data_IF_540050837302
#
_entry.id   IF_540050837302
#
_cell.length_a   1.000
_cell.length_b   1.000
_cell.length_c   1.000
_cell.angle_alpha   90.00
_cell.angle_beta   90.00
_cell.angle_gamma   90.00
#
_symmetry.space_group_name_H-M   'P 1'
#
loop_
_entity.id
_entity.type
_entity.pdbx_description
1 polymer ?
#
# COMPACT_ATOMS: atom_id res chain seq x y z
N UNK A 1 73.35 -64.36 -25.84
CA UNK A 1 73.43 -62.80 -25.57
C UNK A 1 72.09 -61.89 -26.19
N UNK A 2 71.53 -62.38 -27.20
CA UNK A 2 70.10 -61.49 -27.95
C UNK A 2 68.92 -61.97 -26.79
N UNK A 3 69.07 -63.90 -26.96
CA UNK A 3 67.53 -64.11 -26.84
C UNK A 3 67.49 -63.90 -24.75
N UNK A 4 68.00 -63.90 -24.77
CA UNK A 4 67.45 -63.09 -22.91
C UNK A 4 67.60 -61.89 -22.77
N UNK A 5 67.70 -60.37 -23.68
CA UNK A 5 67.89 -59.27 -23.72
C UNK A 5 66.42 -59.32 -24.54
N UNK A 6 65.73 -60.42 -25.62
CA UNK A 6 64.72 -60.05 -26.10
C UNK A 6 63.39 -60.44 -24.73
N UNK A 7 63.83 -61.56 -24.10
CA UNK A 7 62.71 -61.96 -23.13
C UNK A 7 62.53 -61.15 -22.00
N UNK A 8 64.01 -60.39 -21.17
CA UNK A 8 63.79 -59.02 -20.48
C UNK A 8 62.76 -58.31 -21.14
N UNK A 9 62.85 -57.78 -22.24
CA UNK A 9 61.80 -56.85 -22.98
C UNK A 9 60.48 -57.54 -22.87
N UNK A 10 60.91 -58.10 -23.32
CA UNK A 10 59.10 -58.61 -23.21
C UNK A 10 58.35 -58.97 -22.13
N UNK A 11 59.35 -59.38 -20.49
CA UNK A 11 58.59 -58.95 -19.69
C UNK A 11 58.63 -57.85 -19.02
N UNK A 12 59.16 -56.55 -19.41
CA UNK A 12 59.16 -55.12 -19.28
C UNK A 12 57.91 -54.54 -20.28
N UNK A 13 57.80 -54.99 -20.76
CA UNK A 13 56.44 -54.70 -22.01
C UNK A 13 55.17 -55.09 -21.69
N UNK A 14 55.39 -56.67 -20.42
CA UNK A 14 53.95 -57.20 -20.18
C UNK A 14 53.60 -56.22 -18.86
N UNK A 15 54.60 -56.14 -18.09
CA UNK A 15 54.53 -55.60 -17.00
C UNK A 15 53.88 -53.73 -16.67
N UNK A 16 54.48 -53.10 -17.80
CA UNK A 16 54.43 -51.73 -18.13
C UNK A 16 52.83 -51.42 -18.66
N UNK A 17 52.31 -53.02 -19.61
CA UNK A 17 51.02 -52.78 -20.18
C UNK A 17 50.35 -52.91 -19.04
N UNK A 18 50.79 -53.88 -18.04
CA UNK A 18 49.72 -54.25 -16.89
C UNK A 18 49.42 -52.95 -15.84
N UNK A 19 50.83 -52.14 -15.80
CA UNK A 19 50.13 -51.45 -14.81
C UNK A 19 49.71 -50.30 -15.62
N UNK A 20 49.67 -49.88 -17.02
CA UNK A 20 49.03 -49.16 -17.79
C UNK A 20 47.18 -49.34 -17.18
N UNK A 21 47.34 -50.57 -17.55
CA UNK A 21 45.55 -51.71 -17.24
C UNK A 21 44.99 -50.99 -15.87
N UNK A 22 46.07 -50.94 -14.81
CA UNK A 22 45.83 -50.60 -13.86
C UNK A 22 45.14 -49.37 -13.46
N UNK A 23 46.64 -48.51 -13.87
CA UNK A 23 46.14 -47.12 -13.74
C UNK A 23 44.94 -46.27 -14.54
N UNK A 24 44.20 -47.38 -15.73
CA UNK A 24 43.31 -46.86 -16.45
C UNK A 24 41.90 -47.28 -15.60
N UNK A 25 41.83 -48.68 -14.88
CA UNK A 25 40.76 -49.02 -13.77
C UNK A 25 40.69 -48.12 -13.03
N UNK A 26 41.94 -47.36 -12.06
CA UNK A 26 42.17 -46.40 -11.30
C UNK A 26 41.34 -45.14 -11.15
N UNK A 27 41.28 -45.07 -12.60
CA UNK A 27 41.25 -43.42 -13.32
C UNK A 27 39.51 -43.55 -13.73
N UNK A 28 38.83 -44.71 -13.54
CA UNK A 28 37.63 -44.78 -14.13
C UNK A 28 36.97 -44.91 -12.30
N UNK A 29 37.32 -45.96 -11.86
CA UNK A 29 37.12 -45.75 -10.87
C UNK A 29 36.88 -44.23 -9.83
N UNK A 30 37.87 -43.50 -9.75
CA UNK A 30 37.91 -41.66 -9.16
C UNK A 30 36.67 -41.12 -9.98
N UNK A 31 36.78 -41.41 -11.07
CA UNK A 31 35.60 -40.79 -12.12
C UNK A 31 34.11 -40.95 -11.33
N UNK A 32 34.22 -42.19 -11.06
CA UNK A 32 32.90 -42.48 -10.67
C UNK A 32 32.65 -41.92 -9.38
N UNK A 33 33.52 -42.08 -8.32
CA UNK A 33 33.52 -41.48 -7.33
C UNK A 33 33.03 -39.91 -7.23
N UNK A 34 33.50 -39.05 -8.03
CA UNK A 34 33.61 -37.75 -8.08
C UNK A 34 32.10 -37.95 -8.84
N UNK A 35 31.37 -38.19 -9.92
CA UNK A 35 29.99 -38.58 -10.07
C UNK A 35 29.22 -38.41 -8.64
N UNK A 36 29.64 -39.58 -8.21
CA UNK A 36 28.39 -39.94 -7.01
C UNK A 36 28.56 -38.52 -5.76
N UNK A 37 29.92 -38.13 -5.50
CA UNK A 37 30.15 -37.01 -4.43
C UNK A 37 29.27 -35.52 -5.17
N UNK A 38 29.50 -35.43 -6.90
CA UNK A 38 28.77 -34.41 -7.33
C UNK A 38 27.40 -34.14 -6.77
N UNK A 39 27.03 -35.80 -6.78
CA UNK A 39 25.29 -36.13 -7.12
C UNK A 39 24.84 -36.01 -5.34
N UNK A 40 25.91 -36.00 -4.45
CA UNK A 40 25.58 -36.28 -2.92
C UNK A 40 25.30 -34.17 -2.90
N UNK A 41 25.97 -33.87 -3.04
CA UNK A 41 26.29 -32.38 -3.09
C UNK A 41 24.67 -31.77 -3.61
N UNK A 42 24.31 -32.32 -4.91
CA UNK A 42 23.28 -31.69 -5.42
C UNK A 42 21.92 -31.91 -4.36
N UNK A 43 22.21 -33.36 -3.84
CA UNK A 43 20.69 -33.82 -2.71
C UNK A 43 21.06 -32.46 -1.81
N UNK A 44 22.15 -32.72 -0.85
CA UNK A 44 22.35 -31.38 -0.15
C UNK A 44 22.16 -29.58 -0.17
N UNK A 45 22.29 -29.61 -1.64
CA UNK A 45 21.78 -28.67 -1.72
C UNK A 45 19.99 -28.13 -1.71
N UNK A 46 19.76 -29.23 -2.79
CA UNK A 46 18.25 -29.15 -2.63
C UNK A 46 17.83 -29.26 -1.03
N UNK A 47 18.30 -30.03 -0.48
CA UNK A 47 17.43 -30.22 0.99
C UNK A 47 17.60 -29.04 1.82
N UNK A 48 18.67 -28.43 1.69
CA UNK A 48 19.09 -26.52 2.42
C UNK A 48 17.90 -26.03 1.40
N UNK A 49 17.44 -25.98 0.47
CA UNK A 49 16.58 -24.68 -0.61
C UNK A 49 15.46 -25.29 0.24
N UNK A 50 14.73 -26.47 0.26
CA UNK A 50 13.36 -26.89 1.04
C UNK A 50 13.00 -26.35 2.23
N UNK A 51 14.52 -26.59 3.42
CA UNK A 51 14.53 -26.37 4.81
C UNK A 51 14.10 -24.75 4.83
N UNK A 52 14.60 -24.19 4.20
CA UNK A 52 14.99 -22.53 3.63
C UNK A 52 13.25 -21.92 3.24
N UNK A 53 12.84 -22.69 2.35
CA UNK A 53 11.41 -22.67 1.67
C UNK A 53 10.49 -23.09 2.96
N UNK A 54 10.60 -24.24 3.67
CA UNK A 54 9.62 -24.37 5.07
C UNK A 54 10.00 -23.19 5.89
N UNK A 55 11.16 -22.47 5.98
CA UNK A 55 11.27 -21.74 7.59
C UNK A 55 10.59 -20.42 6.72
N UNK A 56 10.62 -19.97 5.63
CA UNK A 56 10.04 -19.12 5.26
C UNK A 56 8.33 -19.36 5.11
N UNK A 57 8.01 -20.17 4.73
CA UNK A 57 6.22 -20.61 4.97
C UNK A 57 6.09 -20.34 6.79
N UNK A 58 6.67 -21.13 7.72
CA UNK A 58 6.53 -20.57 8.74
C UNK A 58 6.20 -19.50 9.55
N UNK A 59 7.38 -18.80 8.70
CA UNK A 59 7.57 -17.06 9.19
C UNK A 59 6.17 -16.15 8.66
N UNK A 60 5.53 -16.44 7.52
CA UNK A 60 4.41 -16.36 6.77
C UNK A 60 3.14 -16.34 7.54
N UNK A 61 3.40 -17.72 8.13
CA UNK A 61 1.78 -18.27 9.06
C UNK A 61 1.96 -17.13 10.50
N UNK A 62 2.74 -17.39 10.97
CA UNK A 62 3.11 -16.50 11.80
C UNK A 62 2.76 -15.23 11.95
N UNK A 63 2.57 -14.56 10.79
CA UNK A 63 2.71 -13.13 10.29
C UNK A 63 1.08 -13.16 10.34
N UNK A 64 0.61 -13.84 9.78
CA UNK A 64 -1.12 -14.15 9.49
C UNK A 64 -1.52 -14.21 10.69
N UNK A 65 -1.55 -15.47 11.47
CA UNK A 65 -2.00 -15.18 12.77
C UNK A 65 -1.79 -14.08 13.93
N UNK A 66 -0.66 -13.36 13.22
CA UNK A 66 -0.44 -12.44 14.36
C UNK A 66 -1.40 -10.82 13.82
N UNK A 67 -1.39 -10.99 12.49
CA UNK A 67 -2.52 -10.35 11.67
C UNK A 67 -3.90 -10.70 12.17
N UNK A 68 -4.11 -11.92 12.10
CA UNK A 68 -5.45 -12.04 12.71
C UNK A 68 -5.94 -11.90 13.75
N UNK A 69 -4.88 -11.93 14.68
CA UNK A 69 -5.43 -11.89 16.50
C UNK A 69 -4.90 -9.84 16.31
N UNK A 70 -4.79 -9.24 16.20
CA UNK A 70 -4.78 -7.65 15.79
C UNK A 70 -6.24 -7.47 15.10
N UNK A 71 -6.84 -8.17 14.22
CA UNK A 71 -8.17 -7.98 13.15
C UNK A 71 -9.09 -8.72 14.86
N UNK A 72 -8.98 -9.07 15.64
CA UNK A 72 -9.94 -10.04 16.60
C UNK A 72 -10.01 -8.71 17.79
N UNK A 73 -8.54 -8.52 18.02
CA UNK A 73 -8.58 -7.28 19.02
C UNK A 73 -9.56 -5.68 18.69
N UNK A 74 -9.20 -4.90 17.07
CA UNK A 74 -9.72 -4.45 16.52
C UNK A 74 -11.93 -4.62 16.64
N UNK A 75 -11.59 -5.97 16.73
CA UNK A 75 -13.38 -6.30 16.74
C UNK A 75 -13.68 -5.78 17.64
N UNK A 76 -13.59 -6.38 19.15
CA UNK A 76 -13.43 -6.45 20.41
C UNK A 76 -13.63 -5.17 20.54
N UNK A 77 -12.68 -4.06 20.50
CA UNK A 77 -12.53 -2.66 20.58
C UNK A 77 -13.99 -1.90 20.22
N UNK A 78 -14.27 -2.22 18.99
CA UNK A 78 -15.62 -1.58 18.57
C UNK A 78 -16.72 -2.69 18.97
N UNK A 79 -17.01 -3.14 19.59
CA UNK A 79 -18.26 -4.18 20.05
C UNK A 79 -18.00 -3.09 21.31
N UNK A 80 -17.37 -3.03 22.32
CA UNK A 80 -17.24 -1.96 23.39
C UNK A 80 -17.88 -0.28 22.78
N UNK A 81 -16.89 -0.33 21.73
CA UNK A 81 -17.55 1.43 21.66
C UNK A 81 -18.98 1.08 21.20
N UNK A 82 -19.31 0.16 20.51
CA UNK A 82 -20.96 0.06 19.99
C UNK A 82 -21.72 0.39 21.41
N UNK A 83 -21.59 -1.02 22.40
CA UNK A 83 -22.11 -0.90 23.73
C UNK A 83 -22.06 0.12 24.39
N UNK A 84 -21.27 1.10 24.94
CA UNK A 84 -21.13 2.71 25.05
C UNK A 84 -22.13 3.40 24.77
N UNK A 85 -22.06 3.33 23.46
CA UNK A 85 -22.82 4.19 22.31
C UNK A 85 -24.65 3.89 22.52
N UNK A 86 -24.94 2.58 23.07
CA UNK A 86 -26.13 1.86 23.31
C UNK A 86 -26.69 2.80 24.27
N UNK A 87 -25.72 2.52 25.70
CA UNK A 87 -25.87 2.77 26.81
C UNK A 87 -26.16 4.39 26.92
N UNK A 88 -25.24 4.85 26.15
CA UNK A 88 -25.57 6.62 26.39
C UNK A 88 -26.84 6.91 25.49
N UNK A 89 -27.26 6.53 24.83
CA UNK A 89 -28.45 6.57 23.89
C UNK A 89 -29.94 6.20 24.60
N UNK A 90 -29.50 5.24 25.50
CA UNK A 90 -30.90 4.60 26.65
C UNK A 90 -30.80 5.40 27.79
N UNK A 91 -29.46 6.13 28.33
CA UNK A 91 -29.67 7.46 29.07
C UNK A 91 -30.05 9.06 28.74
N UNK A 92 -30.30 9.26 27.26
CA UNK A 92 -30.07 10.11 26.52
C UNK A 92 -32.55 9.98 27.00
N UNK A 93 -32.76 8.78 26.01
CA UNK A 93 -34.11 8.27 26.06
C UNK A 93 -35.03 8.58 27.42
N UNK A 94 -34.42 7.98 28.41
CA UNK A 94 -34.71 8.68 29.88
C UNK A 94 -34.48 9.81 30.33
N UNK A 95 -33.71 10.37 29.76
CA UNK A 95 -33.66 12.16 30.25
C UNK A 95 -34.54 12.86 29.08
N UNK A 96 -35.18 12.05 27.82
CA UNK A 96 -36.24 12.97 27.61
C UNK A 96 -37.48 12.37 27.89
N UNK A 97 -37.85 11.53 28.45
CA UNK A 97 -38.95 10.34 28.25
C UNK A 97 -39.64 11.61 30.36
N UNK A 98 -38.25 11.73 30.89
CA UNK A 98 -38.48 12.76 32.28
C UNK A 98 -38.81 13.97 31.81
N UNK A 99 -38.22 14.70 31.08
CA UNK A 99 -38.58 15.98 30.35
C UNK A 99 -40.16 16.13 30.06
N UNK A 100 -40.02 15.03 29.17
CA UNK A 100 -41.51 15.09 28.72
C UNK A 100 -42.74 15.17 29.69
N UNK A 101 -42.43 14.16 31.09
CA UNK A 101 -43.92 13.99 32.37
C UNK A 101 -43.36 15.34 33.07
N UNK A 102 -42.39 16.00 32.60
CA UNK A 102 -42.50 17.58 33.33
C UNK A 102 -43.47 17.99 32.30
N UNK A 103 -42.90 18.67 31.35
CA UNK A 103 -43.83 18.89 30.65
C UNK A 103 -45.45 18.82 30.16
N UNK A 104 -45.61 17.13 30.47
CA UNK A 104 -46.88 16.93 30.35
C UNK A 104 -47.90 17.64 32.04
N UNK A 105 -46.96 17.40 33.13
CA UNK A 105 -47.47 18.47 34.41
C UNK A 105 -47.79 19.55 34.12
N UNK A 106 -46.79 20.23 33.35
CA UNK A 106 -46.88 22.02 33.20
C UNK A 106 -48.10 21.79 32.28
N UNK A 107 -48.50 21.21 31.35
CA UNK A 107 -49.64 21.38 30.78
C UNK A 107 -51.29 21.06 30.90
N UNK A 108 -50.54 19.66 32.01
CA UNK A 108 -52.13 19.86 32.93
C UNK A 108 -52.57 20.73 34.15
N UNK A 109 -51.48 21.56 34.21
CA UNK A 109 -51.21 22.89 34.95
C UNK A 109 -52.14 24.19 34.45
N UNK A 110 -51.56 24.45 32.95
CA UNK A 110 -52.28 25.43 32.18
C UNK A 110 -53.91 24.78 31.48
N UNK A 111 -54.12 23.51 31.31
CA UNK A 111 -55.53 22.95 31.41
C UNK A 111 -56.96 23.43 32.46
N UNK A 112 -55.91 23.41 33.68
CA UNK A 112 -56.61 23.89 35.00
C UNK A 112 -56.85 25.07 35.41
N UNK A 113 -56.42 25.96 34.43
CA UNK A 113 -56.95 27.73 34.29
C UNK A 113 -57.29 27.83 33.28
N UNK A 114 -57.80 27.28 32.02
CA UNK A 114 -58.75 27.07 31.31
C UNK A 114 -60.12 26.53 31.15
N UNK A 115 -61.25 26.70 32.26
CA UNK A 115 -62.19 26.49 32.74
C UNK A 115 -63.03 27.19 32.08
N UNK A 116 -63.28 27.13 30.53
CA UNK A 116 -64.56 28.29 30.26
C UNK A 116 -64.97 28.15 28.07
N UNK A 117 -65.78 27.83 28.33
CA UNK A 117 -66.83 27.25 27.37
C UNK A 117 -66.22 27.96 25.77
N UNK A 118 -66.44 27.13 24.86
CA UNK A 118 -66.67 27.89 23.29
C UNK A 118 -66.16 26.84 21.94
N UNK A 119 -67.47 26.69 21.41
CA UNK A 119 -66.76 25.52 20.35
C UNK A 119 -66.37 26.37 19.05
N UNK A 120 -65.74 26.01 17.75
CA UNK A 120 -65.55 26.62 17.11
C UNK A 120 -64.18 25.89 15.93
N UNK A 121 -64.99 25.54 15.04
CA UNK A 121 -64.58 24.97 13.54
C UNK A 121 -62.76 24.32 13.77
N UNK A 122 -62.96 23.05 13.03
CA UNK A 122 -61.88 22.36 12.88
C UNK A 122 -61.78 22.47 11.05
N UNK A 123 -60.85 23.33 11.00
CA UNK A 123 -60.66 22.87 9.44
C UNK A 123 -59.41 22.07 8.96
N UNK A 124 -59.44 21.34 7.97
CA UNK A 124 -58.56 20.62 8.00
C UNK A 124 -56.99 20.92 7.25
N UNK A 125 -56.41 21.78 7.72
CA UNK A 125 -55.28 22.37 7.22
C UNK A 125 -54.13 22.44 8.76
N UNK A 126 -54.06 21.63 9.45
CA UNK A 126 -53.31 21.53 10.27
C UNK A 126 -52.57 20.01 10.92
N UNK A 127 -52.11 19.32 9.72
CA UNK A 127 -51.46 17.71 10.09
C UNK A 127 -49.79 18.10 9.25
N UNK A 128 -49.54 19.22 8.43
CA UNK A 128 -48.75 19.46 7.88
C UNK A 128 -47.58 20.31 8.35
N UNK A 129 -47.69 20.63 9.85
CA UNK A 129 -46.78 21.64 10.92
C UNK A 129 -46.04 20.86 11.34
N UNK A 130 -46.49 19.85 11.98
CA UNK A 130 -46.39 18.77 12.93
C UNK A 130 -44.76 18.26 12.66
N UNK A 131 -44.32 18.38 11.75
CA UNK A 131 -43.14 17.49 11.99
C UNK A 131 -41.68 18.73 11.27
N UNK A 132 -41.93 19.72 11.51
CA UNK A 132 -40.93 20.80 11.54
C UNK A 132 -40.33 21.32 12.55
N UNK A 133 -38.92 21.10 13.38
CA UNK A 133 -38.09 21.36 14.25
C UNK A 133 -38.38 20.31 15.63
N UNK A 134 -37.36 20.16 16.25
CA UNK A 134 -36.28 20.01 16.12
C UNK A 134 -35.39 18.85 17.11
N UNK A 135 -34.13 18.13 16.57
CA UNK A 135 -32.91 17.59 17.20
C UNK A 135 -32.42 16.29 15.76
N UNK A 136 -31.00 17.22 16.07
CA UNK A 136 -29.81 16.25 15.17
C UNK A 136 -29.89 14.62 14.71
N UNK A 137 -30.54 14.43 13.74
CA UNK A 137 -30.41 13.06 13.02
C UNK A 137 -30.86 12.83 11.55
N UNK A 138 -30.48 12.74 10.66
CA UNK A 138 -30.59 12.76 9.41
C UNK A 138 -31.96 12.24 9.05
N UNK A 139 -32.80 12.73 8.87
CA UNK A 139 -34.44 12.09 8.32
C UNK A 139 -34.29 12.77 6.65
N UNK A 140 -33.98 11.59 6.10
CA UNK A 140 -34.76 11.59 4.59
C UNK A 140 -36.09 11.51 4.04
N UNK A 141 -36.23 12.28 4.57
CA UNK A 141 -37.74 12.64 3.68
C UNK A 141 -37.36 12.25 2.30
N UNK A 142 -39.06 10.96 1.96
CA UNK A 142 -38.73 10.33 1.26
C UNK A 142 -40.47 11.08 0.47
N UNK A 143 -40.45 11.69 -0.71
CA UNK A 143 -41.59 11.98 -1.83
C UNK A 143 -41.59 10.89 -2.46
N UNK A 144 -42.66 10.63 -2.59
CA UNK A 144 -43.01 9.53 -3.33
C UNK A 144 -44.59 10.01 -4.27
N UNK A 145 -44.68 10.52 -5.44
CA UNK A 145 -45.81 11.26 -6.26
C UNK A 145 -45.65 10.33 -7.46
N UNK A 146 -47.19 10.51 -8.24
CA UNK A 146 -47.15 10.25 -9.70
C UNK A 146 -46.47 11.09 -10.27
N UNK A 147 -46.26 10.62 -11.66
CA UNK A 147 -45.57 11.40 -12.90
C UNK A 147 -46.56 13.35 -13.25
N UNK A 148 -47.86 13.26 -13.10
CA UNK A 148 -48.49 14.18 -13.14
C UNK A 148 -48.75 15.16 -12.54
N UNK A 149 -48.36 14.61 -10.79
CA UNK A 149 -47.98 15.24 -9.61
C UNK A 149 -46.65 16.00 -9.65
N UNK A 150 -45.61 15.07 -10.24
CA UNK A 150 -44.15 16.14 -9.88
C UNK A 150 -44.32 16.55 -11.56
N UNK A 151 -44.52 16.74 -12.80
CA UNK A 151 -45.12 17.58 -13.91
C UNK A 151 -45.82 18.84 -13.65
N UNK A 152 -46.70 18.77 -12.43
CA UNK A 152 -47.51 19.92 -12.04
C UNK A 152 -47.01 20.94 -11.00
N UNK A 153 -46.58 20.57 -10.44
CA UNK A 153 -45.45 20.91 -9.21
C UNK A 153 -43.96 21.48 -9.51
N UNK A 154 -43.37 20.75 -10.56
CA UNK A 154 -41.67 20.88 -10.86
C UNK A 154 -40.84 21.54 -9.44
N UNK A 155 -40.84 21.51 -8.82
CA UNK A 155 -40.19 21.53 -7.12
C UNK A 155 -38.63 21.30 -7.69
N UNK A 156 -37.95 22.10 -6.97
CA UNK A 156 -36.75 21.89 -6.68
C UNK A 156 -36.29 21.47 -4.86
N UNK A 157 -35.58 20.43 -5.46
CA UNK A 157 -35.49 19.39 -4.24
C UNK A 157 -34.02 19.60 -3.74
N UNK A 158 -34.05 20.09 -2.56
CA UNK A 158 -32.84 20.24 -1.49
C UNK A 158 -31.73 19.42 -1.93
N UNK A 159 -30.54 19.88 -2.09
CA UNK A 159 -29.03 18.70 -2.28
C UNK A 159 -29.05 17.66 -1.82
N UNK A 160 -28.95 16.43 -2.50
CA UNK A 160 -29.03 14.90 -1.85
C UNK A 160 -30.56 14.66 -1.32
N UNK A 161 -31.53 15.08 -1.86
CA UNK A 161 -32.81 14.83 -1.61
C UNK A 161 -33.60 14.07 -2.63
N UNK A 162 -34.03 13.07 -2.04
CA UNK A 162 -34.31 12.31 -3.35
C UNK A 162 -36.33 12.19 -3.45
N UNK A 163 -36.40 12.75 -4.56
CA UNK A 163 -37.63 12.41 -5.00
C UNK A 163 -38.06 10.86 -5.99
N UNK A 164 -39.06 10.53 -5.45
CA UNK A 164 -39.60 9.16 -6.44
C UNK A 164 -41.18 9.04 -7.26
N UNK A 165 -40.80 9.18 -8.38
CA UNK A 165 -42.22 9.11 -9.44
C UNK A 165 -42.47 7.96 -9.57
N UNK A 166 -43.94 7.25 -9.48
CA UNK A 166 -44.55 6.39 -9.84
C UNK A 166 -44.90 6.33 -11.14
N UNK A 167 -44.47 5.61 -11.93
CA UNK A 167 -45.00 5.07 -13.37
C UNK A 167 -45.29 3.71 -13.58
N UNK A 168 -45.89 3.30 -14.80
CA UNK A 168 -46.83 2.09 -14.89
C UNK A 168 -45.49 0.98 -15.13
N UNK A 169 -44.07 1.11 -15.15
CA UNK A 169 -43.31 0.19 -15.10
C UNK A 169 -42.55 0.48 -13.90
N UNK A 170 -43.17 0.96 -12.40
CA UNK A 170 -42.22 1.06 -11.57
C UNK A 170 -41.74 2.72 -11.00
N UNK A 171 -41.34 2.51 -10.07
CA UNK A 171 -40.52 3.27 -9.30
C UNK A 171 -39.29 4.19 -10.14
N UNK A 172 -39.64 5.33 -10.34
CA UNK A 172 -38.41 5.67 -10.66
C UNK A 172 -37.85 6.95 -9.90
N UNK A 173 -36.42 7.77 -9.52
CA UNK A 173 -36.14 8.49 -8.86
C UNK A 173 -34.99 9.85 -9.58
N UNK A 174 -34.99 10.60 -8.44
CA UNK A 174 -33.96 11.69 -9.19
C UNK A 174 -33.64 12.12 -8.06
N UNK A 175 -32.37 12.71 -7.74
CA UNK A 175 -31.67 13.17 -6.36
C UNK A 175 -31.61 15.04 -6.55
N UNK A 176 -32.03 15.37 -6.10
CA UNK A 176 -31.75 17.55 -6.17
C UNK A 176 -30.51 17.38 -5.52
N UNK A 177 -30.12 18.56 -6.72
CA UNK A 177 -28.83 19.62 -6.44
C UNK A 177 -29.50 20.56 -5.74
N UNK A 178 -30.54 20.85 -5.04
CA UNK A 178 -30.84 22.03 -4.31
C UNK A 178 -31.08 23.69 -5.26
N UNK A 179 -30.70 23.43 -6.71
CA UNK A 179 -30.85 24.51 -7.77
C UNK A 179 -31.80 24.10 -8.83
N UNK A 180 -31.97 22.86 -9.61
CA UNK A 180 -32.24 22.82 -10.37
C UNK A 180 -33.68 21.79 -10.59
N UNK A 181 -35.26 22.39 -11.33
CA UNK A 181 -35.99 21.98 -11.02
C UNK A 181 -36.44 20.43 -11.20
N UNK A 182 -37.50 19.43 -10.92
CA UNK A 182 -37.73 18.56 -10.91
C UNK A 182 -37.70 17.76 -12.69
N UNK A 183 -38.62 18.54 -13.20
CA UNK A 183 -38.30 18.01 -14.90
C UNK A 183 -36.77 18.56 -15.55
N UNK A 184 -35.89 19.22 -14.86
CA UNK A 184 -34.88 19.26 -15.38
C UNK A 184 -33.37 18.07 -14.72
N UNK A 185 -34.13 17.02 -13.58
CA UNK A 185 -33.07 17.02 -12.81
C UNK A 185 -33.31 15.46 -13.65
N UNK A 186 -31.84 14.79 -13.80
CA UNK A 186 -31.84 13.56 -14.53
C UNK A 186 -32.57 12.34 -13.26
N UNK A 187 -32.75 11.37 -14.61
CA UNK A 187 -33.15 10.42 -13.83
C UNK A 187 -31.69 9.49 -13.29
N UNK A 188 -32.24 9.57 -11.66
CA UNK A 188 -30.88 8.36 -11.22
C UNK A 188 -30.59 7.54 -11.86
N UNK A 189 -29.52 7.08 -12.55
CA UNK A 189 -29.12 5.62 -13.64
C UNK A 189 -29.11 4.85 -12.18
N UNK A 190 -29.61 3.44 -12.38
CA UNK A 190 -29.66 2.84 -10.90
C UNK A 190 -29.14 2.66 -9.77
N UNK A 191 -29.81 3.25 -9.33
CA UNK A 191 -28.88 3.24 -7.27
C UNK A 191 -28.14 2.18 -6.96
N UNK A 192 -28.87 1.25 -7.75
CA UNK A 192 -27.72 -0.14 -7.14
C UNK A 192 -26.56 -0.05 -7.90
N UNK A 193 -26.01 -0.04 -9.25
CA UNK A 193 -24.79 0.81 -9.68
C UNK A 193 -23.90 1.70 -9.04
N UNK A 194 -24.38 2.37 -8.74
CA UNK A 194 -24.25 3.67 -7.61
C UNK A 194 -23.88 3.34 -6.65
N UNK A 195 -24.39 2.56 -5.61
CA UNK A 195 -24.60 1.73 -4.57
C UNK A 195 -23.27 0.60 -4.58
N UNK A 196 -23.69 0.10 -5.50
CA UNK A 196 -22.77 -0.84 -5.65
C UNK A 196 -20.80 -0.38 -6.04
N UNK A 197 -20.82 0.43 -6.71
CA UNK A 197 -19.95 1.29 -6.83
C UNK A 197 -19.21 2.51 -5.38
N UNK A 198 -20.34 2.88 -4.44
CA UNK A 198 -20.08 3.21 -3.59
C UNK A 198 -19.89 2.25 -2.21
N UNK A 199 -20.36 0.95 -2.33
CA UNK A 199 -20.16 -0.15 -1.85
C UNK A 199 -18.78 -0.52 -1.50
N UNK A 200 -18.27 -0.64 -3.22
CA UNK A 200 -16.94 -1.02 -3.38
C UNK A 200 -15.67 0.15 -2.84
N UNK A 201 -16.05 1.07 -3.05
CA UNK A 201 -14.72 2.53 -2.71
C UNK A 201 -15.52 2.30 -1.05
N UNK A 202 -16.37 2.25 -0.30
CA UNK A 202 -16.23 2.49 1.03
C UNK A 202 -16.20 1.13 1.60
N UNK A 203 -16.47 -0.02 1.22
CA UNK A 203 -15.39 -1.54 1.26
C UNK A 203 -14.12 -1.66 1.35
N UNK A 204 -13.68 -0.75 0.55
CA UNK A 204 -11.96 -0.60 0.06
C UNK A 204 -11.12 0.56 0.76
N UNK A 205 -12.16 1.89 0.43
CA UNK A 205 -11.47 2.70 0.82
C UNK A 205 -11.32 3.36 2.15
N UNK A 206 -11.95 2.28 3.14
CA UNK A 206 -12.25 2.42 4.22
C UNK A 206 -10.39 1.34 5.32
N UNK A 207 -10.14 0.64 4.22
CA UNK A 207 -9.52 -0.60 3.88
C UNK A 207 -7.44 -0.38 3.65
N UNK A 208 -7.77 0.68 2.84
CA UNK A 208 -6.40 0.73 1.86
C UNK A 208 -5.63 1.86 3.34
N UNK A 209 -4.97 1.47 4.47
CA UNK A 209 -4.26 1.96 5.19
C UNK A 209 -3.31 1.20 4.92
N UNK A 210 -1.75 1.25 4.79
CA UNK A 210 -0.77 0.99 4.84
C UNK A 210 0.36 2.08 5.76
N UNK A 211 1.10 1.70 6.70
CA UNK A 211 2.04 2.61 7.11
C UNK A 211 3.08 2.43 6.10
N UNK A 212 3.41 3.13 5.04
CA UNK A 212 4.88 3.49 4.20
C UNK A 212 5.48 4.27 4.90
N UNK A 213 6.01 3.95 5.95
CA UNK A 213 7.47 4.31 6.18
C UNK A 213 8.33 3.95 5.13
N UNK A 214 9.49 4.40 5.44
CA UNK A 214 10.53 3.87 4.92
C UNK A 214 10.98 1.96 4.70
N UNK A 215 10.01 1.48 6.14
CA UNK A 215 9.31 0.64 6.54
C UNK A 215 9.22 -0.66 5.59
N UNK A 216 8.42 -0.20 4.84
CA UNK A 216 6.85 -1.18 4.19
C UNK A 216 6.81 -0.90 2.77
N UNK A 217 6.82 -1.43 1.99
CA UNK A 217 6.39 -1.53 0.30
C UNK A 217 4.95 -2.18 0.78
N UNK A 218 3.62 -1.03 0.28
CA UNK A 218 2.34 -1.78 0.53
C UNK A 218 1.89 -1.57 -1.37
N UNK A 219 1.69 -3.24 -1.92
CA UNK A 219 1.82 -3.79 -3.14
C UNK A 219 -0.26 -3.60 -3.34
N UNK A 220 -0.48 -2.82 -3.79
CA UNK A 220 -1.89 -2.73 -4.65
C UNK A 220 -2.84 -2.96 -5.48
N UNK A 221 -3.30 -3.76 -5.53
CA UNK A 221 -3.77 -5.00 -6.56
C UNK A 221 -5.36 -4.47 -6.80
N UNK A 222 -5.19 -3.55 -7.65
CA UNK A 222 -6.65 -2.91 -8.57
C UNK A 222 -8.00 -4.02 -8.20
N UNK A 223 -8.78 -4.17 -8.39
CA UNK A 223 -9.60 -5.49 -8.54
C UNK A 223 -11.12 -5.05 -9.43
N UNK A 224 -10.77 -3.71 -9.68
CA UNK A 224 -11.96 -3.12 -10.36
C UNK A 224 -11.21 -2.32 -11.97
N UNK A 225 -11.27 -2.18 -13.21
CA UNK A 225 -11.11 -1.24 -14.21
C UNK A 225 -11.91 0.18 -13.96
N UNK A 226 -12.25 0.58 -12.61
CA UNK A 226 -13.12 1.77 -12.66
C UNK A 226 -12.92 2.52 -11.59
N UNK A 227 -12.10 2.05 -10.38
CA UNK A 227 -11.30 2.80 -9.90
C UNK A 227 -10.18 3.63 -9.57
N UNK A 228 -10.57 4.83 -9.84
CA UNK A 228 -9.66 5.43 -10.04
C UNK A 228 -8.99 6.05 -8.21
N UNK A 229 -8.07 6.30 -7.67
CA UNK A 229 -7.70 6.38 -6.33
C UNK A 229 -7.96 7.92 -6.30
N UNK A 230 -8.01 8.41 -5.72
CA UNK A 230 -8.85 9.63 -5.73
C UNK A 230 -8.10 10.59 -4.28
N UNK A 231 -7.20 9.81 -3.48
CA UNK A 231 -6.46 10.10 -2.75
C UNK A 231 -5.13 9.75 -2.12
N UNK A 232 -4.31 10.49 -1.80
CA UNK A 232 -2.86 9.45 -1.50
C UNK A 232 -2.50 10.74 -0.15
N UNK A 233 -2.67 10.34 1.36
CA UNK A 233 -2.76 10.60 2.57
C UNK A 233 -0.98 10.42 3.16
N UNK A 234 -0.17 11.27 3.30
CA UNK A 234 0.72 11.25 3.81
C UNK A 234 0.17 11.72 5.57
N UNK A 235 0.30 10.67 6.47
CA UNK A 235 0.07 11.12 7.91
C UNK A 235 1.41 11.43 8.54
N UNK A 236 1.32 12.66 9.42
CA UNK A 236 2.03 12.70 10.56
C UNK A 236 2.91 11.66 11.34
N UNK A 237 3.95 12.04 11.97
CA UNK A 237 4.23 11.27 12.87
C UNK A 237 5.13 11.89 14.28
N UNK A 238 4.51 11.85 15.37
CA UNK A 238 6.35 11.89 16.03
C UNK A 238 6.86 11.47 16.75
N UNK A 239 7.96 11.99 17.29
CA UNK A 239 9.45 11.03 17.75
C UNK A 239 9.91 12.06 18.90
N UNK A 240 9.62 11.03 20.09
CA UNK A 240 10.45 11.36 21.44
C UNK A 240 11.99 10.80 21.64
N UNK A 241 13.08 11.09 20.83
CA UNK A 241 13.95 10.48 21.36
C UNK A 241 14.81 11.04 22.49
N UNK A 242 15.14 9.62 23.50
CA UNK A 242 15.40 9.93 24.54
C UNK A 242 14.84 9.21 25.80
N UNK A 243 15.43 9.49 27.04
CA UNK A 243 14.73 9.16 28.24
C UNK A 243 13.98 10.57 28.63
N UNK A 244 13.20 11.14 29.04
CA UNK A 244 12.15 11.71 29.40
C UNK A 244 12.78 12.29 31.13
N UNK A 245 13.38 13.65 31.59
CA UNK A 245 13.47 13.81 32.73
C UNK A 245 12.99 14.64 33.35
N UNK A 246 12.30 15.12 34.32
CA UNK A 246 11.87 16.29 35.05
C UNK A 246 11.91 17.68 34.98
N UNK A 247 13.56 17.56 34.72
CA UNK A 247 14.57 18.68 34.70
C UNK A 247 15.02 19.14 33.32
N UNK A 248 14.58 17.82 31.90
CA UNK A 248 15.18 17.77 30.81
C UNK A 248 14.03 17.23 30.12
N UNK A 249 12.76 17.91 29.72
CA UNK A 249 11.84 17.52 29.12
C UNK A 249 12.29 17.21 27.26
N UNK A 250 11.74 16.04 26.64
CA UNK A 250 12.16 16.04 25.43
C UNK A 250 11.91 16.46 24.45
N UNK A 251 11.71 17.05 23.47
CA UNK A 251 10.89 17.76 22.53
C UNK A 251 10.85 17.01 21.22
N UNK A 252 8.87 16.73 21.17
CA UNK A 252 8.08 16.14 20.51
C UNK A 252 8.60 16.43 19.11
N UNK A 253 9.27 15.90 17.96
CA UNK A 253 9.59 16.10 16.92
C UNK A 253 8.98 15.30 15.68
N UNK A 254 8.10 16.04 15.08
CA UNK A 254 7.07 15.85 13.81
C UNK A 254 8.12 15.33 12.76
N UNK A 255 7.27 15.09 11.49
CA UNK A 255 7.82 14.70 10.53
C UNK A 255 7.73 14.90 9.48
N UNK A 256 8.63 15.60 8.48
CA UNK A 256 8.84 16.28 7.33
C UNK A 256 8.79 15.91 6.00
N UNK A 257 7.78 14.84 5.39
CA UNK A 257 7.85 14.01 4.09
C UNK A 257 7.88 14.84 2.74
N UNK A 258 9.03 14.76 2.14
CA UNK A 258 9.30 15.42 1.11
C UNK A 258 8.77 15.24 -0.69
N UNK A 259 8.66 14.08 -0.46
CA UNK A 259 8.01 13.05 -1.87
C UNK A 259 6.92 11.85 -1.48
N UNK A 260 5.98 11.78 -2.55
CA UNK A 260 5.31 10.58 -2.95
C UNK A 260 5.57 9.97 -3.99
N UNK A 261 5.93 8.49 -3.91
CA UNK A 261 6.46 8.00 -5.29
C UNK A 261 5.38 6.54 -5.33
N UNK A 262 5.11 6.88 -6.92
CA UNK A 262 3.62 6.06 -6.96
C UNK A 262 4.81 5.59 -8.05
N UNK A 263 4.83 4.14 -8.07
CA UNK A 263 4.96 3.26 -9.52
C UNK A 263 4.09 2.07 -9.67
N UNK A 264 4.24 1.80 -11.06
CA UNK A 264 3.40 0.70 -12.06
C UNK A 264 3.98 -0.28 -11.18
N UNK A 265 3.52 -1.66 -11.85
CA UNK A 265 3.92 -2.69 -11.57
C UNK A 265 5.77 -2.95 -11.95
N UNK A 266 5.83 -2.14 -13.28
CA UNK A 266 7.71 -2.39 -13.33
C UNK A 266 8.37 -0.92 -12.68
N UNK A 267 9.20 -1.28 -11.86
CA UNK A 267 10.16 -0.55 -11.02
C UNK A 267 10.83 -0.02 -11.67
N UNK A 268 11.61 -0.51 -12.60
CA UNK A 268 12.65 0.61 -13.89
C UNK A 268 12.24 0.86 -14.89
N UNK A 269 12.07 2.20 -13.96
CA UNK A 269 12.44 3.38 -14.99
C UNK A 269 13.90 3.34 -15.88
N UNK A 270 14.14 4.47 -17.44
CA UNK A 270 15.30 4.38 -17.99
C UNK A 270 15.78 5.82 -17.26
N UNK A 271 16.68 5.91 -17.00
CA UNK A 271 17.22 7.30 -16.39
C UNK A 271 19.00 7.24 -17.03
N UNK A 272 19.54 6.54 -17.41
CA UNK A 272 21.01 6.44 -17.70
C UNK A 272 21.27 6.69 -19.45
N UNK A 273 21.99 7.39 -20.26
CA UNK A 273 22.15 7.99 -21.07
C UNK A 273 22.48 7.16 -22.23
N UNK A 274 22.31 6.88 -23.50
CA UNK A 274 22.29 5.84 -24.50
C UNK A 274 21.60 7.03 -25.89
N UNK A 275 22.56 6.95 -27.39
CA UNK A 275 23.41 5.35 -27.29
C UNK A 275 24.54 4.92 -26.17
N UNK A 276 25.30 3.73 -26.13
CA UNK A 276 26.43 3.24 -25.53
C UNK A 276 27.04 2.72 -26.41
N UNK A 277 28.62 2.93 -26.63
CA UNK A 277 29.17 1.88 -27.08
C UNK A 277 30.63 1.54 -26.60
N UNK A 278 30.64 0.03 -26.35
CA UNK A 278 31.55 -0.24 -25.51
C UNK A 278 32.73 -1.69 -25.94
N UNK A 279 34.04 -1.83 -26.13
CA UNK A 279 34.26 -3.46 -26.61
C UNK A 279 33.22 -3.80 -28.39
N UNK A 280 32.64 -2.79 -28.98
CA UNK A 280 32.20 -3.55 -30.30
C UNK A 280 31.08 -3.88 -30.18
N UNK A 281 30.69 -3.33 -28.63
CA UNK A 281 29.22 -3.91 -28.46
C UNK A 281 28.05 -2.31 -28.36
N UNK A 282 27.01 -2.23 -29.55
CA UNK A 282 26.46 -1.03 -28.95
C UNK A 282 24.98 -1.34 -28.63
N UNK A 283 24.76 -0.25 -27.53
CA UNK A 283 23.21 -0.45 -26.85
C UNK A 283 22.67 0.79 -26.82
N UNK A 284 21.53 0.56 -27.43
CA UNK A 284 20.23 1.46 -27.45
C UNK A 284 19.14 1.70 -26.68
N UNK A 285 18.05 2.62 -26.64
CA UNK A 285 16.91 2.38 -25.64
C UNK A 285 16.10 3.25 -26.99
N UNK A 286 14.39 3.04 -26.66
CA UNK A 286 13.92 3.28 -27.67
C UNK A 286 12.25 3.11 -27.42
N UNK A 287 11.30 3.57 -26.92
CA UNK A 287 10.17 3.16 -26.48
C UNK A 287 10.12 2.02 -25.41
N UNK A 288 10.51 2.10 -24.16
CA UNK A 288 11.02 0.58 -23.31
C UNK A 288 11.49 -0.77 -23.72
N UNK A 289 12.21 -0.38 -25.35
CA UNK A 289 13.12 -1.48 -25.91
C UNK A 289 14.48 -1.45 -25.62
N UNK A 290 15.38 -1.94 -25.48
CA UNK A 290 16.98 -2.38 -25.24
C UNK A 290 17.23 -3.04 -26.59
N UNK A 291 18.43 -2.54 -27.59
CA UNK A 291 18.56 -3.11 -28.75
C UNK A 291 20.58 -3.18 -28.53
N UNK A 292 20.97 -4.25 -28.43
CA UNK A 292 22.12 -4.70 -28.42
C UNK A 292 22.68 -4.64 -29.99
N UNK A 293 23.92 -4.44 -30.71
CA UNK A 293 24.24 -4.91 -32.01
C UNK A 293 25.64 -4.49 -31.95
N UNK A 294 26.43 -5.97 -32.75
CA UNK A 294 27.79 -5.73 -32.80
C UNK A 294 28.51 -6.95 -31.91
N UNK A 295 29.64 -7.37 -32.14
CA UNK A 295 30.88 -8.08 -31.27
C UNK A 295 31.48 -7.84 -30.39
N UNK A 296 31.44 -8.25 -29.42
CA UNK A 296 32.04 -8.09 -28.10
C UNK A 296 33.14 -8.15 -28.60
N UNK A 297 34.50 -7.97 -27.85
CA UNK A 297 36.02 -7.70 -27.98
C UNK A 297 36.37 -8.17 -26.12
N UNK A 298 35.39 -8.24 -25.81
CA UNK A 298 35.63 -8.31 -24.10
C UNK A 298 33.77 -8.36 -23.34
N UNK A 299 34.01 -8.45 -22.09
CA UNK A 299 33.50 -8.09 -21.31
C UNK A 299 32.29 -6.48 -20.57
N UNK A 300 31.62 -6.09 -21.72
CA UNK A 300 31.10 -4.96 -21.96
C UNK A 300 30.18 -5.13 -20.67
N UNK A 301 29.96 -4.21 -19.94
CA UNK A 301 28.58 -3.70 -19.39
C UNK A 301 28.07 -2.59 -18.89
N UNK A 302 26.60 -2.17 -19.03
CA UNK A 302 26.05 -0.78 -18.96
C UNK A 302 25.27 -0.75 -18.12
N UNK A 303 25.19 -0.08 -16.92
CA UNK A 303 23.87 0.54 -15.90
C UNK A 303 23.36 0.87 -16.79
N UNK A 304 21.72 0.90 -16.48
CA UNK A 304 20.64 1.42 -17.08
C UNK A 304 19.86 1.97 -16.58
N UNK A 305 19.99 0.89 -14.79
CA UNK A 305 19.14 2.04 -13.68
C UNK A 305 19.79 1.57 -12.28
N UNK A 306 19.73 2.63 -11.35
CA UNK A 306 19.91 2.93 -10.28
C UNK A 306 19.21 2.69 -9.02
N UNK A 307 18.91 1.70 -8.11
CA UNK A 307 18.28 1.79 -7.49
C UNK A 307 18.93 1.89 -5.71
N UNK A 308 17.98 3.52 -5.50
CA UNK A 308 18.35 4.33 -4.54
C UNK A 308 18.96 3.16 -3.51
N UNK A 309 19.74 3.20 -2.45
CA UNK A 309 19.86 2.57 -0.98
C UNK A 309 18.72 2.66 -0.23
N UNK A 310 18.33 1.44 0.63
CA UNK A 310 17.38 1.42 1.49
C UNK A 310 15.97 1.13 0.87
N UNK A 311 15.77 0.88 -0.39
CA UNK A 311 14.37 0.99 -1.07
C UNK A 311 13.57 -0.23 -1.71
N UNK A 312 14.82 -1.36 -1.38
CA UNK A 312 13.97 -2.67 -1.80
C UNK A 312 13.52 -3.59 -0.81
N UNK A 313 12.28 -4.20 -0.69
CA UNK A 313 12.12 -4.75 0.52
C UNK A 313 10.66 -5.87 0.04
N UNK A 314 11.07 -7.02 0.70
CA UNK A 314 10.42 -8.04 -0.32
C UNK A 314 11.01 -8.55 -1.19
N UNK A 315 10.76 -9.78 -1.51
CA UNK A 315 10.97 -10.37 -2.58
C UNK A 315 10.55 -10.23 -4.05
N UNK A 316 11.98 -9.82 -4.72
CA UNK A 316 11.98 -9.40 -6.26
C UNK A 316 11.43 -9.84 -7.24
N UNK A 317 11.45 -9.74 -8.66
CA UNK A 317 12.19 -10.51 -9.60
C UNK A 317 12.54 -9.25 -10.27
N UNK A 318 13.83 -9.63 -11.05
CA UNK A 318 14.36 -8.71 -12.01
C UNK A 318 13.87 -9.95 -13.21
N UNK A 319 13.79 -9.34 -14.56
CA UNK A 319 12.91 -9.91 -15.57
C UNK A 319 13.66 -9.59 -17.35
N UNK A 320 14.07 -10.05 -17.95
CA UNK A 320 13.90 -10.03 -19.50
C UNK A 320 12.99 -10.99 -20.19
N UNK A 321 12.78 -10.24 -21.44
CA UNK A 321 11.87 -10.42 -21.90
C UNK A 321 12.59 -10.13 -23.76
N UNK A 322 12.57 -11.14 -24.26
CA UNK A 322 13.24 -10.53 -25.83
C UNK A 322 11.96 -10.39 -26.72
N UNK A 323 12.30 -9.87 -27.43
CA UNK A 323 11.78 -8.82 -28.38
C UNK A 323 11.92 -9.38 -29.49
N UNK A 324 13.19 -9.53 -29.93
CA UNK A 324 13.92 -9.94 -31.13
C UNK A 324 15.19 -10.25 -30.63
N UNK A 325 15.78 -10.83 -31.82
CA UNK A 325 16.86 -12.41 -32.12
C UNK A 325 17.40 -13.38 -31.03
N UNK A 326 18.79 -13.24 -30.30
CA UNK A 326 19.63 -14.03 -30.02
C UNK A 326 19.31 -14.64 -28.65
N UNK A 327 18.73 -13.90 -28.25
CA UNK A 327 18.48 -13.62 -26.49
C UNK A 327 19.91 -14.05 -25.49
N UNK A 328 21.15 -13.05 -26.00
CA UNK A 328 22.50 -13.52 -25.31
C UNK A 328 23.07 -12.72 -24.72
N UNK A 329 22.77 -11.71 -24.56
CA UNK A 329 23.17 -10.95 -23.52
C UNK A 329 22.45 -10.70 -21.48
N UNK A 330 23.11 -11.06 -20.60
CA UNK A 330 22.43 -11.38 -19.26
C UNK A 330 22.15 -10.11 -18.54
N UNK A 331 21.19 -10.25 -17.75
CA UNK A 331 21.08 -8.87 -16.84
C UNK A 331 21.18 -9.19 -15.48
N UNK A 332 21.12 -8.16 -14.50
CA UNK A 332 22.00 -8.41 -13.30
C UNK A 332 21.87 -7.04 -12.17
N UNK A 333 21.56 -7.61 -11.17
CA UNK A 333 21.01 -6.19 -9.80
C UNK A 333 22.88 -7.03 -9.37
N UNK A 334 23.64 -5.44 -9.05
CA UNK A 334 24.71 -5.94 -8.35
C UNK A 334 24.99 -4.44 -7.78
N UNK A 335 25.42 -4.51 -6.48
CA UNK A 335 26.15 -3.31 -5.44
C UNK A 335 28.07 -3.58 -6.03
N UNK A 336 27.63 -1.99 -6.90
CA UNK A 336 29.52 -1.79 -7.02
C UNK A 336 30.11 -0.70 -6.12
N UNK A 337 29.41 -0.65 -4.30
CA UNK A 337 29.87 0.02 -3.52
C UNK A 337 30.81 -0.76 -3.28
N UNK A 338 31.03 -1.85 -3.01
CA UNK A 338 31.59 -2.87 -2.31
C UNK A 338 32.56 -3.20 -3.55
N UNK A 339 33.98 -3.73 -2.39
CA UNK A 339 35.29 -4.25 -3.57
C UNK A 339 35.64 -5.86 -3.02
N UNK A 340 35.61 -6.64 -3.46
CA UNK A 340 34.66 -7.03 -5.44
C UNK A 340 33.53 -6.94 -4.82
N UNK A 341 32.69 -6.34 -6.11
CA UNK A 341 31.68 -5.99 -6.62
C UNK A 341 30.42 -7.59 -6.13
N UNK A 342 29.20 -7.68 -5.69
CA UNK A 342 28.67 -8.43 -5.12
C UNK A 342 27.23 -8.41 -5.57
N UNK A 343 26.98 -9.70 -7.18
CA UNK A 343 25.44 -9.73 -7.51
C UNK A 343 24.40 -10.49 -6.31
N UNK A 344 23.40 -9.06 -6.45
CA UNK A 344 22.24 -10.24 -5.86
C UNK A 344 21.52 -11.48 -6.93
N UNK A 345 21.51 -10.98 -8.23
CA UNK A 345 20.80 -11.44 -9.14
C UNK A 345 21.94 -11.44 -10.27
N UNK A 346 21.98 -12.50 -11.03
CA UNK A 346 23.35 -12.70 -12.23
C UNK A 346 22.30 -14.25 -13.01
N UNK A 347 21.44 -13.83 -14.00
CA UNK A 347 21.24 -14.63 -14.72
C UNK A 347 20.54 -14.29 -16.35
N UNK A 348 20.83 -14.76 -17.66
CA UNK A 348 20.14 -14.93 -18.63
C UNK A 348 18.15 -14.54 -17.99
N UNK A 349 17.93 -14.97 -17.11
CA UNK A 349 16.42 -15.17 -16.71
C UNK A 349 16.56 -14.51 -15.03
N UNK A 350 16.41 -13.48 -14.94
CA UNK A 350 16.96 -13.10 -13.48
C UNK A 350 16.09 -13.88 -12.33
N UNK A 351 16.43 -14.39 -10.96
CA UNK A 351 16.08 -15.35 -10.07
C UNK A 351 15.37 -14.35 -9.36
N UNK A 352 14.45 -14.77 -8.45
CA UNK A 352 13.93 -14.00 -7.47
C UNK A 352 14.99 -13.63 -6.67
N UNK A 353 15.20 -12.31 -5.50
CA UNK A 353 15.85 -12.39 -4.68
C UNK A 353 15.12 -11.33 -3.69
N UNK A 354 15.04 -11.09 -2.46
CA UNK A 354 14.54 -11.15 -1.26
C UNK A 354 15.55 -9.83 -0.50
N UNK A 355 15.20 -8.34 -0.35
CA UNK A 355 15.46 -7.25 0.24
C UNK A 355 15.17 -7.07 1.66
N UNK A 356 15.59 -6.99 2.79
CA UNK A 356 15.02 -6.65 4.16
C UNK A 356 15.16 -5.18 4.35
N UNK A 357 15.16 -4.27 3.11
CA UNK A 357 15.07 -2.82 3.14
C UNK A 357 16.55 -2.29 3.39
N UNK A 358 17.43 -3.16 3.83
CA UNK A 358 19.28 -2.92 4.10
C UNK A 358 19.74 -3.26 2.70
N UNK A 359 20.45 -2.21 2.17
CA UNK A 359 20.85 -2.49 1.25
C UNK A 359 21.70 -1.22 0.59
N UNK A 360 22.80 -1.25 0.00
CA UNK A 360 23.62 -0.06 -0.86
C UNK A 360 23.19 0.29 -2.09
N UNK A 361 23.58 1.32 -2.47
CA UNK A 361 22.83 1.59 -4.01
C UNK A 361 22.99 0.88 -4.89
N UNK A 362 22.24 -0.06 -5.86
CA UNK A 362 22.57 -0.94 -6.35
C UNK A 362 22.22 -0.66 -7.84
N UNK A 363 23.02 -1.15 -8.76
CA UNK A 363 22.78 -1.33 -10.28
C UNK A 363 22.33 -2.02 -11.13
N UNK A 364 21.46 -1.71 -11.93
CA UNK A 364 20.70 -2.64 -12.60
C UNK A 364 21.56 -2.92 -14.13
N UNK A 365 22.33 -3.81 -14.87
CA UNK A 365 23.25 -3.95 -15.59
C UNK A 365 22.86 -4.85 -16.80
N UNK A 366 23.43 -4.26 -17.95
CA UNK A 366 23.02 -5.17 -19.07
C UNK A 366 24.73 -5.60 -18.80
N UNK A 367 25.31 -6.96 -19.29
CA UNK A 367 26.15 -7.17 -19.71
C UNK A 367 26.24 -8.40 -20.53
N UNK A 368 27.35 -8.36 -21.36
CA UNK A 368 27.90 -8.92 -22.69
C UNK A 368 29.14 -9.71 -22.36
N UNK A 369 29.28 -11.48 -22.73
CA UNK A 369 30.13 -12.30 -23.16
C UNK A 369 31.11 -11.57 -24.08
N UNK A 370 32.14 -12.20 -23.74
CA UNK A 370 33.44 -12.27 -24.87
C UNK A 370 33.32 -13.19 -26.04
N UNK A 371 33.80 -12.06 -27.53
CA UNK A 371 33.72 -13.15 -28.51
C UNK A 371 32.19 -13.37 -29.24
N UNK A 372 31.08 -12.89 -28.30
CA UNK A 372 29.40 -12.84 -29.24
C UNK A 372 29.37 -11.86 -29.87
N UNK A 373 28.60 -12.00 -30.87
CA UNK A 373 27.96 -11.34 -31.82
C UNK A 373 26.47 -10.70 -31.36
N UNK A 374 26.20 -9.87 -30.73
CA UNK A 374 24.43 -9.40 -30.68
C UNK A 374 23.80 -9.05 -31.33
N UNK A 375 22.65 -9.27 -31.75
CA UNK A 375 21.57 -8.48 -32.64
C UNK A 375 20.57 -9.02 -32.02
N UNK A 376 20.16 -8.60 -30.90
CA UNK A 376 18.73 -8.78 -30.25
C UNK A 376 17.97 -7.42 -29.41
N UNK A 377 17.23 -7.42 -29.20
CA UNK A 377 15.92 -6.87 -28.86
C UNK A 377 15.38 -7.15 -27.54
N UNK A 378 15.11 -6.69 -26.43
CA UNK A 378 13.91 -6.83 -25.31
C UNK A 378 14.18 -5.42 -24.44
N UNK A 379 12.83 -6.14 -23.50
CA UNK A 379 12.53 -5.49 -22.17
C UNK A 379 12.83 -5.60 -21.18
N UNK A 380 12.92 -4.88 -20.23
CA UNK A 380 13.78 -5.22 -18.90
C UNK A 380 12.47 -4.55 -17.94
N UNK A 381 12.24 -5.63 -16.80
CA UNK A 381 11.48 -5.44 -15.60
C UNK A 381 11.46 -5.82 -14.34
N UNK A 382 11.84 -4.73 -13.69
CA UNK A 382 11.74 -5.05 -12.00
C UNK A 382 10.54 -5.20 -11.03
N UNK A 383 10.01 -6.25 -11.09
CA UNK A 383 8.70 -6.08 -9.62
C UNK A 383 8.92 -6.95 -9.04
N UNK A 384 7.89 -6.46 -7.71
CA UNK A 384 7.72 -7.44 -6.91
C UNK A 384 6.95 -8.46 -7.22
N UNK A 385 7.56 -9.73 -5.91
CA UNK A 385 7.04 -11.16 -6.53
C UNK A 385 8.11 -12.08 -6.83
N UNK A 386 8.24 -13.10 -6.84
CA UNK A 386 8.73 -14.22 -7.50
C UNK A 386 8.49 -15.06 -9.16
N UNK A 387 7.19 -14.55 -9.31
CA UNK A 387 7.15 -14.95 -10.68
C UNK A 387 6.75 -14.35 -12.12
N UNK A 388 7.37 -14.90 -12.75
CA UNK A 388 7.45 -14.03 -14.35
C UNK A 388 6.72 -13.66 -14.40
N UNK A 389 5.96 -12.17 -14.82
CA UNK A 389 4.77 -11.96 -15.40
C UNK A 389 5.27 -11.36 -17.08
N UNK A 390 3.87 -10.71 -18.06
CA UNK A 390 4.35 -10.65 -19.18
C UNK A 390 4.76 -8.89 -18.73
N UNK A 391 5.68 -8.71 -19.82
CA UNK A 391 6.40 -7.27 -19.66
C UNK A 391 5.01 -6.05 -19.61
N UNK A 392 5.45 -5.18 -19.04
CA UNK A 392 4.64 -3.58 -18.44
C UNK A 392 5.79 -2.50 -18.70
N UNK A 393 5.12 -1.59 -19.86
CA UNK A 393 6.53 -0.34 -19.37
C UNK A 393 5.94 0.52 -18.14
N UNK A 394 6.63 0.84 -17.72
CA UNK A 394 6.95 1.70 -16.56
C UNK A 394 6.07 3.14 -16.49
N UNK A 395 5.28 3.12 -15.79
CA UNK A 395 4.25 4.03 -15.71
C UNK A 395 4.26 4.83 -14.19
N UNK A 396 5.59 4.59 -13.30
CA UNK A 396 6.04 5.64 -12.25
C UNK A 396 5.88 7.15 -12.22
N UNK A 397 5.41 7.70 -11.38
CA UNK A 397 5.32 9.25 -10.82
C UNK A 397 5.59 9.44 -9.84
N UNK A 398 6.83 10.38 -9.58
CA UNK A 398 7.01 11.14 -8.84
C UNK A 398 6.09 12.49 -7.72
N UNK A 399 5.70 12.54 -7.06
CA UNK A 399 4.83 13.42 -6.55
C UNK A 399 5.49 14.41 -5.66
N UNK A 400 6.73 15.57 -6.13
CA UNK A 400 7.26 16.62 -5.06
C UNK A 400 5.81 17.20 -4.23
N UNK A 401 5.95 17.13 -2.98
CA UNK A 401 5.45 17.47 -1.60
C UNK A 401 6.22 19.18 -1.45
N UNK A 402 5.11 19.86 -1.16
CA UNK A 402 5.72 21.14 -1.36
C UNK A 402 6.33 21.20 0.60
N UNK A 403 7.05 22.78 0.56
CA UNK A 403 7.47 22.44 1.78
C UNK A 403 6.83 22.33 3.01
N UNK A 404 6.28 21.44 3.49
CA UNK A 404 5.51 21.22 4.85
C UNK A 404 6.19 21.37 5.80
N UNK A 405 5.73 22.23 6.83
CA UNK A 405 5.68 22.12 8.55
C UNK A 405 5.73 20.93 9.10
N UNK A 406 6.50 20.72 9.89
CA UNK A 406 6.49 18.75 10.49
C UNK A 406 4.83 18.39 10.76
N UNK A 407 4.52 17.37 10.10
CA UNK A 407 3.60 16.73 10.34
C UNK A 407 3.68 15.89 11.66
N UNK A 408 2.76 15.84 12.53
CA UNK A 408 2.84 15.79 13.98
C UNK A 408 1.65 14.23 14.23
N UNK A 409 1.94 13.17 15.42
CA UNK A 409 0.77 12.17 15.65
C UNK A 409 0.31 12.25 16.59
N UNK A 410 -0.56 12.10 17.55
CA UNK A 410 -0.73 11.49 19.07
C UNK A 410 -2.21 10.26 19.26
N UNK A 411 -2.08 9.47 19.42
CA UNK A 411 -2.63 8.34 19.45
C UNK A 411 -3.28 7.91 17.98
N UNK A 412 -4.43 8.01 17.86
CA UNK A 412 -5.27 8.16 16.48
C UNK A 412 -5.65 9.46 15.74
N UNK A 413 -5.29 10.59 16.24
CA UNK A 413 -5.42 11.73 16.06
C UNK A 413 -4.23 12.13 15.17
N UNK A 414 -4.18 12.64 13.90
CA UNK A 414 -2.76 13.13 13.55
C UNK A 414 -3.08 14.28 12.25
N UNK A 415 -2.03 14.96 12.10
CA UNK A 415 -2.01 15.89 10.82
C UNK A 415 -2.20 15.41 9.49
N UNK A 416 -2.29 15.72 8.40
CA UNK A 416 -1.99 14.64 7.08
C UNK A 416 -1.81 16.08 6.07
N UNK A 417 -1.23 15.72 5.20
CA UNK A 417 -1.31 16.13 4.08
C UNK A 417 -1.96 15.01 2.30
N UNK A 418 -2.63 15.17 1.92
CA UNK A 418 -3.07 14.74 0.79
C UNK A 418 -2.70 14.95 -0.68
N UNK A 419 -1.37 14.25 -1.12
CA UNK A 419 -0.87 14.51 -2.30
C UNK A 419 -1.56 14.42 -3.65
N UNK A 420 -3.02 14.23 -3.92
CA UNK A 420 -3.60 14.25 -4.78
C UNK A 420 -4.33 15.63 -5.26
N UNK A 421 -4.85 16.62 -4.07
CA UNK A 421 -5.79 17.46 -3.54
C UNK A 421 -4.84 18.55 -3.55
N UNK A 422 -3.65 18.48 -2.61
CA UNK A 422 -3.31 19.14 -2.13
C UNK A 422 -3.42 19.80 -0.92
N UNK A 423 -4.33 19.36 0.06
CA UNK A 423 -5.19 19.55 0.73
C UNK A 423 -4.37 19.32 2.22
N UNK A 424 -3.63 20.30 3.13
CA UNK A 424 -3.00 20.05 4.24
C UNK A 424 -3.79 20.03 5.58
N UNK A 425 -4.01 19.54 6.56
CA UNK A 425 -5.10 19.48 7.79
C UNK A 425 -4.62 19.27 8.97
N UNK A 426 -4.55 20.12 9.83
CA UNK A 426 -3.71 19.95 11.05
C UNK A 426 -4.74 19.97 11.81
N UNK A 427 -4.78 18.87 12.84
CA UNK A 427 -5.48 18.41 14.04
C UNK A 427 -5.13 18.45 15.53
N UNK A 428 -3.03 19.03 15.46
CA UNK A 428 -2.46 18.98 16.70
C UNK A 428 -1.67 20.68 16.80
N UNK A 429 -2.40 21.22 17.81
CA UNK A 429 -1.21 22.63 17.63
C UNK A 429 -0.11 22.37 18.41
N UNK A 430 0.59 23.26 18.38
CA UNK A 430 2.28 23.17 18.98
C UNK A 430 1.88 24.44 20.16
N UNK A 431 2.23 24.28 21.12
CA UNK A 431 2.26 25.44 22.25
C UNK A 431 3.76 25.19 22.63
N UNK A 432 4.54 26.42 22.72
CA UNK A 432 5.69 26.40 23.21
C UNK A 432 5.73 27.50 24.71
N UNK A 433 6.22 26.26 25.50
CA UNK A 433 6.05 27.16 26.88
C UNK A 433 7.67 28.32 26.85
N UNK A 434 7.81 28.98 27.15
CA UNK A 434 9.11 29.96 26.88
C UNK A 434 9.41 30.42 28.53
N UNK A 435 8.61 30.45 29.49
CA UNK A 435 8.61 30.11 30.85
C UNK A 435 8.04 32.34 31.35
N UNK A 436 7.03 32.42 30.32
CA UNK A 436 6.96 33.88 30.36
C UNK A 436 5.02 33.89 30.30
N UNK A 437 4.66 32.82 30.31
CA UNK A 437 3.63 32.50 30.71
C UNK A 437 2.40 32.71 31.80
N UNK A 438 1.77 33.34 32.05
CA UNK A 438 0.70 33.47 33.03
C UNK A 438 -0.09 32.57 33.37
N UNK A 439 0.09 31.84 33.87
CA UNK A 439 -0.92 30.22 34.16
C UNK A 439 -2.31 30.67 35.06
N UNK A 440 -2.23 32.11 35.75
CA UNK A 440 -3.42 32.70 36.34
C UNK A 440 -4.95 32.95 35.49
N UNK A 441 -5.57 32.15 35.07
CA UNK A 441 -6.48 32.79 33.91
C UNK A 441 -8.00 33.16 35.26
N UNK A 442 -7.69 34.56 35.42
CA UNK A 442 -8.85 34.91 36.24
C UNK A 442 -10.32 34.68 36.36
N UNK A 443 -10.75 33.87 35.01
CA UNK A 443 -12.48 33.48 34.68
C UNK A 443 -13.04 31.87 34.99
N UNK A 444 -12.41 31.04 35.67
CA UNK A 444 -12.79 29.78 36.18
C UNK A 444 -13.02 29.83 37.91
N UNK A 445 -14.39 29.23 38.01
CA UNK A 445 -15.06 28.94 39.05
C UNK A 445 -15.13 27.29 39.01
N UNK A 446 -14.96 26.49 40.20
CA UNK A 446 -14.34 25.47 40.43
C UNK A 446 -14.29 24.17 39.87
N UNK A 447 -13.71 23.98 38.78
CA UNK A 447 -13.33 22.72 37.57
C UNK A 447 -11.92 22.83 37.61
N UNK A 448 -10.72 23.10 38.15
CA UNK A 448 -9.69 23.21 38.22
C UNK A 448 -9.03 21.82 37.64
N UNK A 449 -8.83 22.22 36.54
CA UNK A 449 -6.95 21.04 36.16
C UNK A 449 -6.12 21.66 36.59
N UNK A 450 -5.98 20.78 37.97
CA UNK A 450 -4.43 20.78 38.51
C UNK A 450 -2.99 20.18 37.75
N UNK A 451 -2.02 20.66 37.22
CA UNK A 451 -1.01 19.80 36.78
C UNK A 451 -0.15 19.93 37.91
N UNK A 452 0.04 18.92 38.84
CA UNK A 452 0.84 18.73 39.77
C UNK A 452 2.41 18.36 39.12
N UNK A 453 3.03 19.27 38.94
CA UNK A 453 4.64 19.12 38.92
C UNK A 453 5.13 18.40 39.79
N UNK A 454 6.09 16.99 40.23
CA UNK A 454 6.04 16.25 41.76
C UNK A 454 7.39 17.60 41.97
N UNK A 455 7.23 18.07 43.04
CA UNK A 455 8.35 18.37 43.91
C UNK A 455 9.68 17.65 44.37
N UNK A 456 10.59 17.95 43.58
CA UNK A 456 11.78 17.21 44.57
C UNK A 456 12.18 17.32 45.67
N UNK A 457 12.84 17.02 46.77
CA UNK A 457 13.57 17.12 47.83
C UNK A 457 15.02 17.22 47.83
#
# INVERSE_FOLDING_TARGET
SATSAAQSAMSAYNNASAAASNANAMALSADEQSKAAQQAAGIATNAAEMANTAATAADSAASYANSAANLAKEKAEKADIATDSAISATTRADAAAANAAAAMESINAVDGIVGGDGGGHYSPVTVIDSLREESAGVKLQRIIMDTAWWAHHDIILAAREIGYERTANGLRKKVGDGVKKWSELPYAIDAEVIDQANRIRGRYASRLCGMASHDTLISLTDSADASDFTSVKVLGKSTQDGIPATDAPLPVTGVTPTKVSVRGKNWIGYNNSLPYTNLGVKLTYSNGTYTLSGTSAGYPYKSIYTIPANTLRGTYRLSKTVASGTDTAYIRIIDRTVTPAVPYSESVYATPFTMNGIHNELQVEIACSAGITYNESFYIQLELGSTNTAYEAYTGTDYQLPALSALHRIGSIADSYDAVSGLETRNIGIETFDGTESFINPTLSPNTIRFQYPYAP
#
